data_IF_217159449369
#
_entry.id   IF_217159449369
#
_cell.length_a   1.000
_cell.length_b   1.000
_cell.length_c   1.000
_cell.angle_alpha   90.00
_cell.angle_beta   90.00
_cell.angle_gamma   90.00
#
_symmetry.space_group_name_H-M   'P 1'
#
loop_
_entity.id
_entity.type
_entity.pdbx_description
1 polymer ?
#
# COMPACT_ATOMS: atom_id res chain seq x y z
N UNK A 1 10.18 5.71 -5.53
CA UNK A 1 10.51 6.98 -5.68
C UNK A 1 10.12 7.63 -4.61
N UNK A 2 10.52 8.83 -3.95
CA UNK A 2 9.97 9.71 -2.52
C UNK A 2 8.42 10.20 -2.54
N UNK A 3 7.35 9.06 -2.70
CA UNK A 3 6.14 9.87 -2.06
C UNK A 3 6.36 10.77 -1.05
N UNK A 4 5.76 12.22 -1.87
CA UNK A 4 5.39 13.50 -0.59
C UNK A 4 3.74 12.97 -0.06
N UNK A 5 3.85 13.22 1.20
CA UNK A 5 2.42 12.83 1.54
C UNK A 5 1.42 13.77 1.47
N UNK A 6 0.81 13.94 0.31
CA UNK A 6 -0.28 14.37 0.22
C UNK A 6 -1.44 14.90 1.42
N UNK A 7 -2.19 15.90 1.31
CA UNK A 7 -3.73 16.60 2.20
C UNK A 7 -3.92 14.82 2.45
N UNK A 8 -4.07 14.68 3.93
CA UNK A 8 -5.01 13.67 4.21
C UNK A 8 -3.83 12.12 4.29
N UNK A 9 -3.00 12.18 4.24
CA UNK A 9 -2.19 11.25 4.22
C UNK A 9 -0.73 11.28 5.11
N UNK A 10 -0.69 10.05 6.25
CA UNK A 10 0.11 10.10 7.03
C UNK A 10 1.42 9.17 6.18
N UNK A 11 2.33 9.63 6.16
CA UNK A 11 3.73 8.79 5.91
C UNK A 11 4.58 8.45 7.41
N UNK A 12 4.20 6.84 7.24
CA UNK A 12 4.67 6.39 8.62
C UNK A 12 6.42 5.78 8.04
N UNK A 13 7.66 5.67 9.05
CA UNK A 13 8.85 5.35 8.24
C UNK A 13 9.35 4.42 9.24
N UNK A 14 9.55 3.76 9.16
CA UNK A 14 10.15 2.20 10.75
C UNK A 14 11.59 3.03 10.56
N UNK A 15 12.63 3.28 11.55
CA UNK A 15 13.50 3.45 11.76
C UNK A 15 14.48 2.28 10.97
N UNK A 16 14.30 1.26 11.81
CA UNK A 16 15.03 0.05 10.90
C UNK A 16 13.91 -0.51 9.45
N UNK A 17 15.15 -0.68 8.49
CA UNK A 17 14.30 -1.12 7.09
C UNK A 17 13.68 -2.29 7.25
N UNK A 18 14.46 -3.38 8.13
CA UNK A 18 13.72 -4.90 8.47
C UNK A 18 12.25 -4.95 9.22
N UNK A 19 12.14 -3.86 9.89
CA UNK A 19 10.47 -3.19 10.72
C UNK A 19 9.59 -3.01 9.63
N UNK A 20 9.58 -3.05 8.29
CA UNK A 20 8.64 -2.25 7.31
C UNK A 20 7.60 -3.38 7.02
N UNK A 21 8.05 -4.51 6.69
CA UNK A 21 6.94 -5.29 6.88
C UNK A 21 5.91 -5.50 7.93
N UNK A 22 6.54 -5.75 8.75
CA UNK A 22 5.86 -6.05 10.24
C UNK A 22 5.25 -4.97 10.73
N UNK A 23 5.65 -3.51 10.48
CA UNK A 23 4.76 -2.82 10.84
C UNK A 23 3.44 -2.77 9.48
N UNK A 24 3.83 -2.80 8.42
CA UNK A 24 2.66 -2.81 7.35
C UNK A 24 1.44 -3.24 7.69
N UNK A 25 1.83 -4.99 7.73
CA UNK A 25 0.73 -5.77 8.43
C UNK A 25 0.47 -5.78 9.42
N UNK A 26 1.06 -5.22 9.99
CA UNK A 26 0.43 -5.05 12.13
C UNK A 26 -0.69 -3.89 11.78
N UNK A 27 -0.78 -2.54 10.71
CA UNK A 27 -1.61 -1.23 10.80
C UNK A 27 -2.47 -2.51 10.01
N UNK A 28 -2.40 -3.23 9.06
CA UNK A 28 -3.38 -3.75 7.86
C UNK A 28 -4.16 -4.50 8.85
N UNK A 29 -3.57 -5.03 9.34
CA UNK A 29 -4.65 -6.37 10.57
C UNK A 29 -5.35 -5.16 11.58
N UNK A 30 -5.01 -3.99 11.90
CA UNK A 30 -5.87 -2.94 12.96
C UNK A 30 -6.43 -2.16 12.41
N UNK A 31 -6.82 -1.91 10.48
CA UNK A 31 -7.57 -1.38 9.94
C UNK A 31 -8.81 -0.86 9.89
N UNK A 32 -9.82 -1.62 10.57
CA UNK A 32 -11.06 -1.73 11.30
C UNK A 32 -10.71 -0.85 12.57
N UNK A 33 -9.74 -0.70 13.92
CA UNK A 33 -9.78 -0.12 14.78
C UNK A 33 -9.09 1.05 13.99
N UNK A 34 -8.17 1.51 13.54
CA UNK A 34 -8.23 2.51 12.84
C UNK A 34 -8.97 3.62 12.51
N UNK A 35 -9.79 3.00 11.86
CA UNK A 35 -11.65 3.43 11.02
C UNK A 35 -12.27 3.91 12.23
N UNK A 36 -12.10 3.33 13.74
CA UNK A 36 -12.78 3.56 14.87
C UNK A 36 -12.22 4.89 15.32
N UNK A 37 -10.80 5.06 15.68
CA UNK A 37 -10.06 5.96 16.21
C UNK A 37 -10.47 7.41 15.36
N UNK A 38 -10.40 7.14 14.01
CA UNK A 38 -10.59 8.31 12.60
C UNK A 38 -11.63 8.92 13.39
N UNK A 39 -11.43 10.38 13.85
CA UNK A 39 -12.75 10.96 14.84
C UNK A 39 -13.32 12.07 13.88
N UNK A 40 -14.18 12.23 13.14
CA UNK A 40 -14.47 13.45 12.19
C UNK A 40 -16.12 13.33 11.29
N UNK A 41 -16.91 14.72 12.08
CA UNK A 41 -18.00 14.36 11.35
C UNK A 41 -18.57 14.65 9.95
N UNK A 42 -17.36 14.83 8.86
CA UNK A 42 -17.25 14.92 7.84
C UNK A 42 -16.66 14.30 7.03
N UNK A 43 -14.91 14.15 7.48
CA UNK A 43 -13.90 13.37 7.27
C UNK A 43 -13.18 12.23 8.01
N UNK A 44 -13.00 11.27 8.09
CA UNK A 44 -12.32 9.96 9.30
C UNK A 44 -10.89 10.90 8.88
N UNK A 45 -10.67 11.48 9.79
CA UNK A 45 -9.55 12.29 9.81
C UNK A 45 -8.60 11.52 11.08
N UNK A 46 -7.66 10.70 10.82
CA UNK A 46 -6.79 10.38 12.05
C UNK A 46 -5.45 11.09 12.43
N UNK A 47 -6.00 12.15 13.15
CA UNK A 47 -4.47 12.58 14.02
C UNK A 47 -3.17 12.22 13.95
N UNK A 48 -1.56 12.43 13.42
CA UNK A 48 -0.83 12.57 14.10
C UNK A 48 -0.55 11.27 15.57
N UNK A 49 -0.88 12.76 16.50
CA UNK A 49 -1.05 12.27 18.00
C UNK A 49 -1.49 11.03 18.35
N UNK A 50 -2.84 10.57 17.98
CA UNK A 50 -3.78 9.42 17.95
C UNK A 50 -3.08 8.16 17.65
N UNK A 51 -2.63 8.59 15.92
CA UNK A 51 -1.63 7.59 15.73
C UNK A 51 -0.73 6.83 16.08
N UNK A 52 -0.19 7.61 16.79
CA UNK A 52 1.11 7.69 17.99
C UNK A 52 0.82 7.06 18.78
N UNK A 53 0.38 6.49 19.46
CA UNK A 53 -0.39 6.31 20.52
C UNK A 53 -1.45 4.94 19.90
N UNK A 54 -1.25 4.08 19.25
CA UNK A 54 -1.52 3.06 19.07
C UNK A 54 -0.78 1.50 19.32
N UNK A 55 -1.12 0.91 20.51
CA UNK A 55 -0.48 -0.38 20.51
C UNK A 55 -0.06 -0.92 20.05
N UNK A 56 0.67 -1.42 19.31
CA UNK A 56 1.37 -2.28 18.26
C UNK A 56 1.90 -3.42 18.61
N UNK A 57 1.34 -4.65 18.01
CA UNK A 57 2.42 -5.82 18.39
C UNK A 57 3.75 -5.70 17.91
N UNK A 58 4.54 -5.82 18.78
CA UNK A 58 6.17 -5.37 18.54
C UNK A 58 6.92 -6.70 18.99
N UNK A 59 7.17 -7.76 17.86
CA UNK A 59 7.41 -9.14 18.80
C UNK A 59 9.61 -8.75 18.32
N UNK A 60 9.90 -9.68 18.78
CA UNK A 60 11.89 -9.28 19.08
C UNK A 60 12.30 -9.49 17.26
N UNK A 61 13.46 -8.39 17.44
CA UNK A 61 13.84 -8.10 16.55
C UNK A 61 14.51 -9.17 15.03
N UNK A 62 14.70 -10.45 15.96
CA UNK A 62 14.84 -11.95 15.15
C UNK A 62 13.35 -12.12 14.80
N UNK A 63 12.51 -11.97 14.86
CA UNK A 63 11.50 -12.55 14.32
C UNK A 63 10.93 -11.51 13.42
N UNK A 64 10.76 -10.37 13.21
CA UNK A 64 10.80 -9.37 12.58
C UNK A 64 11.81 -9.17 11.28
N UNK A 65 12.92 -9.71 11.77
CA UNK A 65 13.54 -9.94 10.81
C UNK A 65 13.59 -11.21 9.47
N UNK A 66 13.05 -12.44 10.49
CA UNK A 66 12.73 -13.05 9.63
C UNK A 66 11.48 -13.19 9.12
N UNK A 67 10.52 -12.11 9.75
CA UNK A 67 9.40 -11.91 8.84
C UNK A 67 9.89 -11.37 7.64
N UNK A 68 10.24 -10.31 7.63
CA UNK A 68 11.39 -9.57 6.32
C UNK A 68 11.73 -10.45 5.56
N UNK A 69 12.49 -11.48 5.76
CA UNK A 69 12.87 -12.56 4.55
C UNK A 69 12.23 -13.12 3.66
N UNK A 70 11.05 -13.79 4.47
CA UNK A 70 9.50 -14.24 3.88
C UNK A 70 8.77 -13.34 2.97
N UNK A 71 8.35 -11.96 3.64
CA UNK A 71 7.53 -11.09 3.04
C UNK A 71 8.11 -10.43 1.69
N UNK A 72 9.42 -9.83 1.67
CA UNK A 72 9.78 -8.84 0.83
C UNK A 72 9.73 -9.70 -0.41
N UNK A 73 10.10 -10.90 -0.83
CA UNK A 73 9.63 -11.59 -1.64
C UNK A 73 8.35 -11.55 -2.91
N UNK A 74 7.47 -11.79 -1.58
CA UNK A 74 6.50 -11.79 -2.15
C UNK A 74 5.46 -10.67 -2.26
N UNK A 75 5.75 -9.60 -1.52
CA UNK A 75 5.65 -8.21 -2.20
C UNK A 75 6.09 -8.13 -3.54
N UNK A 76 7.33 -8.50 -3.62
CA UNK A 76 8.50 -7.90 -5.03
C UNK A 76 7.82 -8.73 -6.18
N UNK A 77 7.16 -10.28 -5.95
CA UNK A 77 6.53 -10.42 -6.94
C UNK A 77 4.97 -10.16 -7.29
N UNK A 78 4.70 -9.76 -6.18
CA UNK A 78 3.13 -8.97 -6.37
C UNK A 78 2.83 -7.58 -6.76
N UNK A 79 4.05 -6.63 -7.01
CA UNK A 79 4.44 -5.51 -7.64
C UNK A 79 4.63 -5.50 -8.94
N UNK A 80 5.62 -6.52 -9.04
CA UNK A 80 5.45 -7.08 -10.68
C UNK A 80 4.32 -7.57 -11.34
N UNK A 81 3.99 -8.16 -10.90
CA UNK A 81 2.90 -8.81 -11.42
C UNK A 81 1.72 -7.72 -11.78
N UNK A 82 1.23 -6.31 -10.81
CA UNK A 82 0.29 -5.24 -10.81
C UNK A 82 1.27 -4.64 -12.04
N UNK A 83 2.44 -4.59 -12.11
CA UNK A 83 2.86 -3.48 -13.53
C UNK A 83 2.76 -4.47 -14.52
N UNK A 84 2.94 -5.72 -14.62
CA UNK A 84 2.65 -6.62 -15.71
C UNK A 84 1.16 -6.51 -16.63
N UNK A 85 0.25 -6.36 -15.28
CA UNK A 85 -1.42 -6.44 -15.76
C UNK A 85 -1.83 -5.04 -16.53
N UNK A 86 -1.20 -4.22 -15.81
CA UNK A 86 -1.47 -3.16 -15.89
C UNK A 86 -0.86 -2.14 -17.40
N UNK A 87 0.23 -3.13 -17.87
CA UNK A 87 0.87 -2.61 -19.09
C UNK A 87 -0.21 -3.31 -20.02
N UNK A 88 -0.37 -4.80 -19.85
CA UNK A 88 -1.60 -5.83 -20.01
C UNK A 88 -2.69 -5.04 -20.68
N UNK A 89 -3.46 -4.00 -19.75
CA UNK A 89 -4.43 -3.70 -20.05
C UNK A 89 -3.83 -2.30 -20.78
N UNK A 90 -3.39 -1.37 -20.46
CA UNK A 90 -3.01 -0.24 -21.90
C UNK A 90 -2.45 -0.56 -23.09
N UNK A 91 -2.23 -2.25 -23.21
CA UNK A 91 -1.81 -2.28 -24.53
C UNK A 91 -3.41 -2.86 -25.10
N UNK A 92 -4.04 -3.17 -24.45
CA UNK A 92 -5.14 -4.23 -25.09
C UNK A 92 -6.28 -2.94 -25.33
N UNK A 93 -6.55 -1.93 -24.62
CA UNK A 93 -7.18 -0.47 -24.79
C UNK A 93 -6.60 -0.09 -26.07
N UNK A 94 -5.56 0.05 -26.01
CA UNK A 94 -4.68 0.71 -27.35
C UNK A 94 -5.33 -0.18 -28.76
N UNK A 95 -4.66 -1.18 -28.78
CA UNK A 95 -5.05 -2.46 -29.79
C UNK A 95 -6.81 -2.15 -30.22
N UNK A 96 -7.96 -2.03 -29.01
CA UNK A 96 -9.27 -1.60 -29.63
C UNK A 96 -9.64 -0.73 -29.99
N UNK A 97 -9.21 0.23 -29.49
CA UNK A 97 -8.96 1.86 -30.16
C UNK A 97 -8.87 1.73 -31.87
N UNK A 98 -7.61 1.27 -31.95
CA UNK A 98 -6.85 1.08 -33.41
C UNK A 98 -7.95 0.18 -34.19
N UNK A 99 -8.19 -0.85 -33.51
CA UNK A 99 -9.19 -1.84 -34.51
C UNK A 99 -10.83 -1.12 -34.90
N UNK A 100 -11.17 -0.84 -33.81
CA UNK A 100 -12.44 0.17 -34.01
C UNK A 100 -12.12 1.42 -34.97
N UNK A 101 -11.56 2.10 -34.92
CA UNK A 101 -10.96 2.93 -36.08
C UNK A 101 -10.78 3.10 -37.23
N UNK A 102 -10.22 1.36 -37.44
CA UNK A 102 -10.37 0.57 -39.06
C UNK A 102 -11.50 0.31 -39.35
N UNK A 103 -12.28 -0.01 -38.34
CA UNK A 103 -14.18 -0.63 -38.73
C UNK A 103 -14.63 0.37 -39.11
N UNK A 104 -14.46 1.62 -38.61
CA UNK A 104 -15.52 3.17 -38.31
C UNK A 104 -14.66 3.61 -40.00
N UNK A 105 -13.78 3.36 -41.09
CA UNK A 105 -13.21 3.94 -41.97
C UNK A 105 -13.50 2.99 -43.13
N UNK A 106 -14.54 2.18 -42.83
CA UNK A 106 -14.89 0.85 -43.91
C UNK A 106 -16.71 1.29 -44.27
#
# INVERSE_FOLDING_TARGET
MPTTPNRGVLAVRPSDRTDRWWLLHELRSRSEDLSKIAQGRQAREISRRAFSQLDLSWPDHAVRRRFQEVAEPLHGRARLALEENRLLNELLERVLRDVSSIGTRL
#
